data_IF_750691651615
#
_entry.id   IF_750691651615
#
_cell.length_a   1.000
_cell.length_b   1.000
_cell.length_c   1.000
_cell.angle_alpha   90.00
_cell.angle_beta   90.00
_cell.angle_gamma   90.00
#
_symmetry.space_group_name_H-M   'P 1'
#
loop_
_entity.id
_entity.type
_entity.pdbx_description
1 polymer ?
#
# COMPACT_ATOMS: atom_id res chain seq x y z
N UNK A 1 4.97 19.70 4.90
CA UNK A 1 6.73 20.61 4.99
C UNK A 1 7.09 19.43 4.97
N UNK A 2 7.19 19.09 6.59
CA UNK A 2 7.88 17.74 7.11
C UNK A 2 8.44 16.54 5.91
N UNK A 3 7.13 16.13 5.24
CA UNK A 3 7.27 15.08 4.44
C UNK A 3 7.87 15.55 3.20
N UNK A 4 8.11 16.57 2.38
CA UNK A 4 8.15 16.91 1.94
C UNK A 4 10.12 16.80 1.76
N UNK A 5 10.93 17.42 2.65
CA UNK A 5 12.00 16.70 2.81
C UNK A 5 12.31 15.95 2.88
N UNK A 6 11.12 14.68 3.97
CA UNK A 6 11.48 13.73 4.14
C UNK A 6 11.54 12.72 2.37
N UNK A 7 10.85 12.60 1.98
CA UNK A 7 10.32 11.98 0.22
C UNK A 7 11.61 12.61 -0.38
N UNK A 8 12.07 13.84 -0.39
CA UNK A 8 13.39 14.12 -1.20
C UNK A 8 14.76 13.40 -0.74
N UNK A 9 14.75 13.00 0.75
CA UNK A 9 16.15 12.66 0.95
C UNK A 9 15.84 10.89 1.30
N UNK A 10 14.49 9.99 1.73
CA UNK A 10 14.32 8.56 1.89
C UNK A 10 14.34 8.34 0.19
N UNK A 11 13.21 8.63 -0.30
CA UNK A 11 12.61 8.05 -1.12
C UNK A 11 11.00 7.90 -0.93
N UNK A 12 10.42 7.71 -2.17
CA UNK A 12 8.76 7.36 -1.90
C UNK A 12 8.73 6.31 -1.31
N UNK A 13 9.20 5.37 -2.44
CA UNK A 13 8.75 3.60 -1.70
C UNK A 13 9.52 3.43 -0.28
N UNK A 14 10.51 4.00 0.12
CA UNK A 14 10.87 3.35 1.54
C UNK A 14 10.35 4.11 2.15
N UNK A 15 9.81 5.48 2.54
CA UNK A 15 8.59 6.14 3.31
C UNK A 15 7.32 5.39 3.03
N UNK A 16 6.73 5.46 2.12
CA UNK A 16 5.45 4.49 1.98
C UNK A 16 5.81 2.79 2.49
N UNK A 17 6.64 2.18 2.51
CA UNK A 17 7.11 0.89 2.76
C UNK A 17 7.08 1.16 4.65
N UNK A 18 8.25 2.42 5.04
CA UNK A 18 8.12 2.20 6.59
C UNK A 18 7.08 2.85 6.89
N UNK A 19 6.20 3.48 6.38
CA UNK A 19 4.74 4.18 7.41
C UNK A 19 3.85 2.61 7.24
N UNK A 20 3.74 2.12 6.27
CA UNK A 20 2.88 0.77 6.19
C UNK A 20 3.56 -0.27 7.29
N UNK A 21 4.76 -0.51 7.47
CA UNK A 21 4.87 -1.00 8.43
C UNK A 21 4.73 -0.49 9.60
N UNK A 22 4.49 0.62 10.04
CA UNK A 22 4.61 1.28 11.41
C UNK A 22 3.21 1.39 11.97
N UNK A 23 2.49 1.25 10.84
CA UNK A 23 0.57 1.45 10.99
C UNK A 23 0.24 -0.19 11.43
N UNK A 24 1.37 -1.09 10.27
CA UNK A 24 0.95 -2.75 10.78
C UNK A 24 1.47 -2.80 12.33
N UNK A 25 2.31 -2.23 13.00
CA UNK A 25 3.03 -2.33 14.15
C UNK A 25 2.01 -2.01 15.27
N UNK A 26 1.85 -0.58 14.98
CA UNK A 26 0.61 0.66 15.29
C UNK A 26 -0.38 -0.29 15.80
N UNK A 27 -1.19 -0.66 14.88
CA UNK A 27 -2.56 -1.52 14.60
C UNK A 27 -2.94 -3.22 15.69
N UNK A 28 -1.53 -3.59 15.70
CA UNK A 28 -1.12 -4.85 16.86
C UNK A 28 -1.52 -4.12 17.74
N UNK A 29 -0.08 -3.31 18.47
CA UNK A 29 -0.29 -2.69 19.28
C UNK A 29 -1.77 -2.35 20.12
N UNK A 30 -2.31 -1.73 19.37
CA UNK A 30 -4.06 -0.86 19.63
C UNK A 30 -4.76 -2.01 20.25
N UNK A 31 -4.83 -3.55 18.78
CA UNK A 31 -5.48 -4.60 19.43
C UNK A 31 -5.07 -5.19 20.71
N UNK A 32 -3.77 -5.02 21.13
CA UNK A 32 -2.94 -5.70 22.58
C UNK A 32 -3.95 -4.58 23.28
N UNK A 33 -3.44 -3.45 23.57
CA UNK A 33 -3.79 -2.62 24.49
C UNK A 33 -5.79 -2.55 24.82
N UNK A 34 -6.12 -2.34 23.97
CA UNK A 34 -7.28 -2.98 24.15
C UNK A 34 -8.17 -4.14 24.27
N UNK A 35 -7.57 -4.90 24.16
CA UNK A 35 -8.14 -6.40 24.83
C UNK A 35 -7.39 -6.72 26.16
N UNK A 36 -6.44 -6.09 26.55
CA UNK A 36 -5.63 -6.31 27.74
C UNK A 36 -6.72 -4.99 28.81
N UNK A 37 -7.49 -4.19 28.15
CA UNK A 37 -7.80 -2.83 29.15
C UNK A 37 -8.33 -3.49 30.13
N UNK A 38 -9.32 -4.74 30.06
CA UNK A 38 -9.84 -4.94 30.76
C UNK A 38 -9.08 -5.51 32.27
N UNK A 39 -8.12 -5.77 31.86
CA UNK A 39 -7.29 -6.79 32.71
C UNK A 39 -6.20 -6.00 33.41
N UNK A 40 -6.10 -5.10 33.16
CA UNK A 40 -4.81 -3.56 33.09
C UNK A 40 -5.07 -2.40 32.66
N UNK A 41 -5.66 -1.62 33.71
CA UNK A 41 -6.07 -0.08 33.18
C UNK A 41 -5.20 0.72 32.86
N UNK A 42 -3.86 0.30 32.60
CA UNK A 42 -2.78 0.95 32.58
C UNK A 42 -2.74 0.89 30.82
N UNK A 43 -3.33 -0.09 30.27
CA UNK A 43 -3.39 -0.58 29.16
C UNK A 43 -4.24 0.72 27.95
N UNK A 44 -5.04 1.61 28.60
CA UNK A 44 -5.67 2.94 28.06
C UNK A 44 -4.06 3.43 27.84
N UNK A 45 -3.01 3.80 28.36
CA UNK A 45 -2.14 4.64 28.01
C UNK A 45 -1.27 4.09 26.34
N UNK A 46 -1.25 2.67 26.59
CA UNK A 46 -0.42 1.87 25.35
C UNK A 46 -1.25 1.89 24.14
N UNK A 47 -2.58 2.34 24.07
CA UNK A 47 -3.61 2.14 22.95
C UNK A 47 -3.82 3.48 22.73
N UNK A 48 -3.54 4.76 23.11
CA UNK A 48 -3.37 5.87 23.32
C UNK A 48 -2.24 6.43 22.29
N UNK A 49 -0.62 6.02 22.64
CA UNK A 49 0.13 5.77 22.18
C UNK A 49 0.32 5.27 20.98
N UNK A 50 -0.52 4.25 20.86
CA UNK A 50 -0.28 3.49 19.25
C UNK A 50 -1.29 3.88 18.56
N UNK A 51 -2.44 4.59 19.10
CA UNK A 51 -3.04 5.48 18.12
C UNK A 51 -2.57 6.84 17.18
N UNK A 52 -1.79 7.52 18.08
CA UNK A 52 -1.00 8.57 17.59
C UNK A 52 0.55 8.26 16.71
N UNK A 53 0.94 7.02 16.97
CA UNK A 53 1.52 6.51 16.03
C UNK A 53 1.70 5.80 14.76
N UNK A 54 0.58 5.71 14.97
CA UNK A 54 -0.44 4.90 13.40
C UNK A 54 -1.23 6.50 12.66
N UNK A 55 -1.36 7.71 13.33
CA UNK A 55 -1.35 8.36 12.70
C UNK A 55 -0.11 9.25 12.27
N UNK A 56 1.40 9.34 13.08
CA UNK A 56 2.83 9.71 12.56
C UNK A 56 2.99 8.32 11.20
N UNK A 57 2.84 7.52 11.43
CA UNK A 57 3.39 6.55 10.08
C UNK A 57 2.35 6.84 9.00
N UNK A 58 1.13 6.77 9.18
CA UNK A 58 0.11 7.60 7.61
C UNK A 58 0.39 8.96 7.46
N UNK A 59 1.11 9.71 7.77
CA UNK A 59 1.24 10.93 7.80
C UNK A 59 2.57 11.25 6.82
N UNK A 60 3.66 10.43 7.26
CA UNK A 60 4.82 10.17 6.62
C UNK A 60 5.22 9.44 5.18
N UNK A 61 3.94 8.20 5.28
CA UNK A 61 4.08 7.32 3.79
C UNK A 61 2.60 7.35 3.27
N UNK A 62 1.66 6.79 3.64
CA UNK A 62 0.18 6.56 2.51
C UNK A 62 -0.78 7.07 2.58
N UNK A 63 -0.55 8.52 3.53
CA UNK A 63 -1.33 9.79 3.58
C UNK A 63 -1.55 10.53 1.87
N UNK A 64 -0.28 10.68 2.10
CA UNK A 64 0.14 11.92 1.00
C UNK A 64 1.12 11.28 -0.12
N UNK A 65 1.54 10.25 0.08
CA UNK A 65 2.17 9.69 -1.28
C UNK A 65 1.68 9.18 -2.46
N UNK A 66 -0.17 8.06 -2.25
CA UNK A 66 -0.66 8.09 -3.64
C UNK A 66 -0.96 9.01 -4.41
N UNK A 67 -1.32 10.56 -3.76
CA UNK A 67 -1.65 12.06 -4.21
C UNK A 67 -0.32 12.05 -5.60
N UNK A 68 0.65 11.85 -4.79
CA UNK A 68 1.59 12.56 -5.62
C UNK A 68 1.99 11.52 -6.75
N UNK A 69 1.96 10.10 -6.37
CA UNK A 69 2.76 8.58 -7.49
C UNK A 69 1.21 8.77 -8.58
N UNK A 70 0.03 9.33 -8.22
CA UNK A 70 -0.77 9.57 -9.43
C UNK A 70 -0.35 10.46 -10.80
N UNK A 71 -0.23 11.73 -9.79
CA UNK A 71 0.58 12.97 -10.83
C UNK A 71 1.72 12.49 -11.45
N UNK A 72 2.65 11.99 -10.95
CA UNK A 72 4.03 11.47 -11.20
C UNK A 72 3.71 10.37 -12.57
N UNK A 73 3.28 9.01 -12.24
CA UNK A 73 3.15 7.86 -12.78
C UNK A 73 2.65 8.13 -14.45
N UNK A 74 1.28 9.22 -14.71
CA UNK A 74 0.96 9.95 -15.74
C UNK A 74 1.26 10.84 -16.41
N UNK A 75 0.99 10.52 -17.99
CA UNK A 75 1.66 12.05 -18.97
C UNK A 75 0.63 13.06 -18.66
N UNK A 76 0.47 13.95 -19.61
CA UNK A 76 -0.58 14.78 -19.15
C UNK A 76 -2.01 14.65 -20.12
N UNK A 77 -1.85 13.92 -20.87
CA UNK A 77 -2.97 13.37 -21.22
C UNK A 77 -3.83 12.88 -20.59
N UNK A 78 -3.16 11.61 -20.30
CA UNK A 78 -4.05 10.81 -19.36
C UNK A 78 -4.58 11.19 -17.53
N UNK A 79 -3.50 11.81 -17.38
CA UNK A 79 -3.15 12.33 -16.05
C UNK A 79 -4.47 12.65 -15.55
N UNK A 80 -5.86 13.58 -16.14
CA UNK A 80 -7.04 14.26 -15.29
C UNK A 80 -7.81 12.82 -15.28
N UNK A 81 -8.36 12.27 -16.43
CA UNK A 81 -8.64 11.04 -15.98
C UNK A 81 -8.59 10.06 -15.10
N UNK A 82 -6.80 10.01 -14.89
CA UNK A 82 -6.34 8.80 -13.86
C UNK A 82 -6.97 9.61 -12.57
N UNK A 83 -5.97 10.91 -12.28
CA UNK A 83 -6.51 10.97 -10.95
C UNK A 83 -8.32 11.36 -10.71
N UNK A 84 -8.88 11.47 -11.69
CA UNK A 84 -10.48 11.29 -10.72
C UNK A 84 -10.57 9.84 -10.58
N UNK A 85 -10.02 8.81 -11.66
CA UNK A 85 -10.54 7.94 -11.03
C UNK A 85 -10.21 6.88 -9.21
N UNK A 86 -8.93 7.47 -9.42
CA UNK A 86 -8.58 7.03 -7.81
C UNK A 86 -8.95 8.05 -6.96
N UNK A 87 -9.27 9.42 -7.08
CA UNK A 87 -10.09 9.96 -6.28
C UNK A 87 -11.00 9.58 -5.53
N UNK A 88 -12.30 9.21 -6.75
CA UNK A 88 -13.37 8.41 -6.47
C UNK A 88 -13.36 7.08 -5.79
N UNK A 89 -12.27 6.51 -6.38
CA UNK A 89 -11.89 5.25 -5.63
C UNK A 89 -11.61 5.05 -4.34
N UNK A 90 -10.70 6.54 -4.19
CA UNK A 90 -10.58 6.72 -2.38
C UNK A 90 -11.44 6.88 -1.43
N UNK A 91 -12.13 8.16 -1.95
CA UNK A 91 -13.46 8.69 -2.00
C UNK A 91 -14.72 7.12 -1.52
N UNK A 92 -14.83 6.74 -2.46
CA UNK A 92 -16.17 5.15 -2.06
C UNK A 92 -15.29 4.48 -0.99
N UNK A 93 -14.10 3.97 -0.96
CA UNK A 93 -13.52 3.42 0.22
C UNK A 93 -13.27 4.16 1.82
N UNK A 94 -13.44 5.34 1.86
CA UNK A 94 -13.49 6.18 2.50
C UNK A 94 -15.20 6.17 3.51
N UNK A 95 -16.02 6.25 2.32
CA UNK A 95 -17.47 6.07 2.47
C UNK A 95 -17.82 4.41 2.98
N UNK A 96 -17.07 3.20 2.43
CA UNK A 96 -17.51 2.20 2.90
C UNK A 96 -17.23 2.48 4.00
N UNK A 97 -16.15 2.36 4.91
CA UNK A 97 -15.27 2.65 5.49
C UNK A 97 -16.07 3.11 6.86
N UNK A 98 -16.17 4.61 6.60
CA UNK A 98 -16.86 5.19 7.64
C UNK A 98 -18.38 4.70 7.82
N UNK A 99 -19.31 4.11 6.69
CA UNK A 99 -20.22 3.68 7.87
C UNK A 99 -20.16 2.59 8.20
N UNK A 100 -19.50 1.70 8.12
CA UNK A 100 -19.14 0.04 8.18
C UNK A 100 -18.94 0.10 9.53
N UNK A 101 -17.96 0.94 9.67
CA UNK A 101 -16.64 0.65 10.89
C UNK A 101 -17.44 0.55 12.04
N UNK A 102 -18.40 1.37 12.65
CA UNK A 102 -19.07 0.97 13.69
C UNK A 102 -19.78 -0.54 14.12
N UNK A 103 -20.43 -1.12 12.97
CA UNK A 103 -20.91 -2.01 13.37
C UNK A 103 -20.14 -3.29 13.38
N UNK A 104 -18.95 -2.86 12.28
CA UNK A 104 -17.83 -4.06 12.84
C UNK A 104 -16.96 -3.76 13.97
N UNK A 105 -16.58 -2.30 14.17
CA UNK A 105 -16.41 -2.92 15.51
C UNK A 105 -17.09 -3.34 16.93
N UNK A 106 -18.48 -3.10 17.33
CA UNK A 106 -19.21 -3.68 17.81
C UNK A 106 -19.57 -5.07 17.84
N UNK A 107 -19.42 -5.68 16.61
CA UNK A 107 -18.91 -7.31 16.53
C UNK A 107 -17.94 -8.35 17.11
N UNK A 108 -16.53 -6.99 16.27
CA UNK A 108 -15.06 -7.95 17.01
C UNK A 108 -14.71 -7.15 17.49
N UNK A 109 -14.76 -5.66 18.26
CA UNK A 109 -14.51 -5.53 19.85
C UNK A 109 -12.87 -4.89 19.66
N UNK A 110 -12.65 -5.05 20.40
CA UNK A 110 -10.70 -4.84 20.45
C UNK A 110 -10.01 -5.51 19.14
N UNK A 111 -10.61 -7.01 18.79
CA UNK A 111 -9.98 -7.32 17.65
C UNK A 111 -10.35 -6.32 16.02
N UNK A 112 -11.19 -5.67 16.02
CA UNK A 112 -11.13 -4.95 14.77
C UNK A 112 -10.24 -4.56 13.97
N UNK A 113 -9.20 -4.16 14.61
CA UNK A 113 -7.67 -3.51 14.35
C UNK A 113 -6.88 -4.77 13.92
N UNK A 114 -7.35 -6.02 14.46
CA UNK A 114 -6.50 -7.15 13.45
C UNK A 114 -7.15 -6.71 11.74
N UNK A 115 -8.26 -6.68 11.73
CA UNK A 115 -8.61 -6.69 10.26
C UNK A 115 -8.07 -5.40 9.43
N UNK A 116 -7.69 -4.38 10.23
CA UNK A 116 -7.10 -3.10 9.33
C UNK A 116 -5.39 -3.88 9.45
N UNK A 117 -4.96 -4.46 10.58
CA UNK A 117 -3.66 -4.73 10.36
C UNK A 117 -3.07 -5.98 9.18
N UNK A 118 -4.06 -6.81 8.63
CA UNK A 118 -4.78 -7.70 7.58
C UNK A 118 -4.27 -7.16 6.42
N UNK A 119 -5.25 -5.83 6.61
CA UNK A 119 -5.35 -5.32 5.06
C UNK A 119 -3.98 -4.38 4.93
N UNK A 120 -3.36 -3.70 5.81
CA UNK A 120 -2.05 -2.97 5.90
C UNK A 120 -0.71 -4.35 5.51
N UNK A 121 -0.43 -5.38 6.16
CA UNK A 121 0.01 -6.45 5.43
C UNK A 121 -0.02 -6.96 4.02
N UNK A 122 -0.86 -7.15 3.27
CA UNK A 122 -1.61 -7.33 2.16
C UNK A 122 -1.14 -5.66 0.86
N UNK A 123 -1.28 -5.13 1.92
CA UNK A 123 -0.77 -3.43 1.50
C UNK A 123 0.40 -3.97 0.94
N UNK A 124 1.20 -3.99 2.40
CA UNK A 124 2.32 -3.54 2.42
C UNK A 124 3.13 -5.01 1.31
N UNK A 125 2.90 -6.13 1.01
CA UNK A 125 3.16 -7.00 0.01
C UNK A 125 3.06 -6.21 -1.07
N UNK A 126 1.62 -6.35 -1.76
CA UNK A 126 1.52 -5.63 -2.61
C UNK A 126 2.53 -4.26 -3.43
N UNK A 127 2.92 -3.53 -2.15
CA UNK A 127 3.64 -2.27 -2.31
C UNK A 127 4.92 -3.00 -2.53
N UNK A 128 5.68 -3.70 -2.23
CA UNK A 128 6.63 -4.19 -2.46
C UNK A 128 6.93 -4.97 -3.03
N UNK A 129 6.16 -5.84 -3.63
CA UNK A 129 6.30 -6.25 -4.98
C UNK A 129 5.55 -5.58 -6.46
N UNK A 130 5.17 -4.62 -6.27
CA UNK A 130 4.15 -4.13 -7.86
C UNK A 130 4.65 -2.76 -7.58
N UNK A 131 5.31 -1.80 -6.64
CA UNK A 131 5.69 -0.46 -6.55
C UNK A 131 7.17 -0.80 -7.30
N UNK A 132 7.70 -0.40 -7.74
CA UNK A 132 8.66 0.10 -8.22
C UNK A 132 9.39 1.48 -7.52
N UNK A 133 10.90 1.31 -7.53
CA UNK A 133 11.44 2.20 -6.63
C UNK A 133 11.63 3.38 -7.77
N UNK A 134 10.76 4.74 -7.25
CA UNK A 134 10.88 6.37 -7.86
C UNK A 134 11.86 7.17 -8.08
N UNK A 135 12.66 6.72 -6.53
CA UNK A 135 13.42 7.60 -6.24
C UNK A 135 15.12 7.75 -7.49
N UNK A 136 15.49 8.62 -8.08
CA UNK A 136 16.58 8.94 -8.37
C UNK A 136 16.60 8.68 -9.97
N UNK A 137 15.54 8.23 -10.42
CA UNK A 137 15.28 7.76 -11.97
C UNK A 137 14.37 9.29 -12.74
N UNK A 138 14.58 8.95 -13.73
CA UNK A 138 14.26 10.00 -14.66
C UNK A 138 12.57 9.53 -15.17
N UNK A 139 12.11 10.02 -15.48
CA UNK A 139 10.66 9.80 -16.15
C UNK A 139 10.72 8.78 -17.63
N UNK A 140 11.71 8.75 -18.34
CA UNK A 140 11.73 8.04 -19.05
C UNK A 140 12.53 6.71 -18.84
N UNK A 141 13.17 6.47 -17.90
CA UNK A 141 13.83 5.35 -17.20
C UNK A 141 12.89 4.41 -16.14
N UNK A 142 12.03 5.24 -15.43
CA UNK A 142 10.39 4.58 -15.05
C UNK A 142 9.89 3.95 -15.75
N UNK A 143 9.48 4.69 -17.46
CA UNK A 143 8.85 4.05 -18.09
C UNK A 143 9.35 2.65 -19.20
N UNK A 144 10.99 3.44 -19.44
CA UNK A 144 11.62 1.86 -19.79
C UNK A 144 12.02 0.39 -18.98
N UNK A 145 11.95 1.10 -17.37
CA UNK A 145 11.16 -0.46 -16.45
C UNK A 145 9.87 -0.73 -16.59
N UNK A 146 8.93 -0.28 -16.35
CA UNK A 146 8.09 -0.66 -17.10
C UNK A 146 7.60 -1.30 -18.14
N UNK A 147 7.99 -0.99 -19.62
CA UNK A 147 8.54 -1.15 -20.92
C UNK A 147 9.28 -2.58 -20.85
N UNK A 148 10.64 -2.67 -20.11
CA UNK A 148 11.27 -3.79 -20.47
C UNK A 148 10.88 -5.34 -19.50
N UNK A 149 9.89 -4.95 -18.40
CA UNK A 149 8.59 -5.67 -17.55
C UNK A 149 7.98 -6.73 -18.70
N UNK A 150 7.59 -5.65 -19.26
CA UNK A 150 6.46 -6.09 -20.57
C UNK A 150 6.95 -6.47 -21.18
N UNK A 151 8.24 -6.53 -21.93
CA UNK A 151 8.32 -7.37 -22.83
C UNK A 151 9.16 -8.74 -22.54
N UNK A 152 9.83 -8.84 -20.92
CA UNK A 152 10.42 -10.10 -20.46
C UNK A 152 9.25 -11.01 -20.59
N UNK A 153 8.15 -10.58 -20.07
CA UNK A 153 6.86 -11.49 -19.34
C UNK A 153 6.38 -11.72 -21.30
N UNK A 154 6.24 -10.92 -22.29
CA UNK A 154 5.98 -11.85 -23.32
C UNK A 154 6.54 -12.59 -24.01
N UNK A 155 8.05 -12.44 -23.71
CA UNK A 155 9.14 -13.31 -24.61
C UNK A 155 9.26 -14.35 -23.84
N UNK A 156 8.90 -14.74 -22.16
CA UNK A 156 8.72 -15.62 -21.55
C UNK A 156 7.25 -16.52 -22.15
N UNK A 157 6.35 -16.47 -22.15
CA UNK A 157 5.28 -16.60 -22.87
C UNK A 157 5.46 -17.42 -23.83
N UNK A 158 5.85 -16.54 -25.04
CA UNK A 158 6.20 -16.74 -26.02
C UNK A 158 7.43 -18.08 -26.10
N UNK A 159 8.44 -18.26 -25.17
CA UNK A 159 8.76 -19.20 -25.45
C UNK A 159 8.66 -20.48 -24.71
N UNK A 160 7.64 -20.34 -23.98
CA UNK A 160 6.61 -21.16 -23.28
C UNK A 160 5.35 -22.23 -24.22
N UNK A 161 4.88 -21.49 -25.41
CA UNK A 161 4.09 -21.75 -26.25
C UNK A 161 5.40 -22.60 -27.32
N UNK A 162 5.91 -21.81 -27.51
CA UNK A 162 6.74 -22.34 -29.06
C UNK A 162 7.51 -23.68 -28.14
N UNK A 163 8.35 -24.30 -26.64
CA UNK A 163 8.27 -25.07 -26.54
C UNK A 163 7.34 -26.54 -26.02
N UNK A 164 6.22 -26.09 -25.90
CA UNK A 164 4.83 -26.70 -26.26
C UNK A 164 4.18 -27.30 -27.29
N UNK A 165 4.41 -26.78 -28.31
CA UNK A 165 4.39 -26.91 -29.57
C UNK A 165 5.57 -27.97 -29.92
N UNK A 166 6.37 -27.49 -29.80
CA UNK A 166 7.85 -28.59 -30.17
C UNK A 166 7.74 -29.99 -29.35
N UNK A 167 6.78 -30.22 -28.10
CA UNK A 167 6.59 -31.19 -27.16
C UNK A 167 5.99 -32.11 -27.85
N UNK A 168 4.91 -31.29 -28.35
CA UNK A 168 3.39 -32.03 -29.00
C UNK A 168 3.40 -32.59 -30.35
N UNK A 169 4.65 -32.12 -31.31
CA UNK A 169 5.54 -32.67 -32.17
C UNK A 169 6.59 -33.77 -32.06
N UNK A 170 6.93 -33.83 -31.11
CA UNK A 170 7.66 -35.26 -30.47
C UNK A 170 6.80 -36.30 -29.79
N UNK A 171 5.79 -36.26 -29.60
CA UNK A 171 4.69 -36.81 -28.95
C UNK A 171 3.65 -37.65 -30.28
N UNK A 172 3.59 -37.05 -31.20
CA UNK A 172 2.75 -37.25 -32.42
C UNK A 172 3.31 -38.17 -33.67
#
# INVERSE_FOLDING_TARGET
FLQLFLVEKAGRRSLFMSGLMGMLVSAVAMTVGLALLSQFAWMSYVSMVAIFLFVIFFEVGPGPIPWFIVAELFSQGPRPAAITIAGFCNWTCNFIVGMCFQYIADLCGPYVFVIFAALLFAFFLFAYFKVPETKGKSFEEIMAAFRRKKHSTIRGAKAMTELEELRGSEEA
#
